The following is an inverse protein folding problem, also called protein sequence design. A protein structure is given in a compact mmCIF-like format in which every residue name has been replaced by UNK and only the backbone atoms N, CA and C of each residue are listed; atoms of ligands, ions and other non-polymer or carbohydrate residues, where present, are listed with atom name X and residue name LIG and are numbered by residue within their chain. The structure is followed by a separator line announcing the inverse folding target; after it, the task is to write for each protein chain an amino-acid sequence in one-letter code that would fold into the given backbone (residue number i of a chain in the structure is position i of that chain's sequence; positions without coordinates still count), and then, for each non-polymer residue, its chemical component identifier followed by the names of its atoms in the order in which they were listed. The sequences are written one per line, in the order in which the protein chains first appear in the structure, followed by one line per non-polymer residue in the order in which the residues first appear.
data_IF_785362738887
#
_entry.id   IF_785362738887
#
_cell.length_a   1.000
_cell.length_b   1.000
_cell.length_c   1.000
_cell.angle_alpha   90.00
_cell.angle_beta   90.00
_cell.angle_gamma   90.00
#
_symmetry.space_group_name_H-M   'P 1'
#
loop_
_entity.id
_entity.type
_entity.pdbx_description
1 polymer ?
#
# COMPACT_ATOMS: atom_id res chain seq x y z
N UNK A 1 -5.56 -12.94 2.06
CA UNK A 1 -5.77 -13.22 3.60
C UNK A 1 -7.04 -13.01 4.06
N UNK A 2 -7.30 -14.07 5.17
CA UNK A 2 -8.70 -14.13 5.40
C UNK A 2 -9.07 -12.87 6.10
N UNK A 3 -10.41 -11.90 5.89
CA UNK A 3 -10.64 -10.70 6.74
C UNK A 3 -10.49 -10.92 8.24
N UNK A 4 -10.80 -12.18 8.92
CA UNK A 4 -10.95 -12.27 10.61
C UNK A 4 -8.72 -12.04 10.93
N UNK A 5 -7.54 -12.27 10.45
CA UNK A 5 -6.43 -12.56 10.05
C UNK A 5 -6.11 -10.93 10.10
N UNK A 6 -6.91 -10.25 9.43
CA UNK A 6 -6.53 -8.48 9.42
C UNK A 6 -7.30 -7.95 10.80
N UNK A 7 -8.34 -8.15 11.18
CA UNK A 7 -9.06 -8.07 12.25
C UNK A 7 -8.23 -7.92 13.59
N UNK A 8 -7.57 -9.69 13.56
CA UNK A 8 -6.83 -9.56 14.93
C UNK A 8 -5.73 -8.94 14.95
N UNK A 9 -4.58 -8.50 14.13
CA UNK A 9 -3.81 -8.42 14.13
C UNK A 9 -3.78 -6.95 13.97
N UNK A 10 -5.06 -5.94 13.92
CA UNK A 10 -5.31 -4.82 13.96
C UNK A 10 -5.83 -4.48 15.65
N UNK A 11 -7.25 -5.20 16.08
CA UNK A 11 -7.79 -5.62 17.53
C UNK A 11 -6.84 -5.48 18.64
N UNK A 12 -5.71 -6.43 18.60
CA UNK A 12 -4.73 -7.24 19.72
C UNK A 12 -4.13 -5.87 19.70
N UNK A 13 -3.66 -4.86 19.01
CA UNK A 13 -2.42 -4.43 19.56
C UNK A 13 -2.98 -2.89 20.31
N UNK A 14 -4.92 -2.35 19.66
CA UNK A 14 -5.09 -1.50 20.85
C UNK A 14 -5.92 -2.17 21.75
N UNK A 15 -6.18 -3.36 22.14
CA UNK A 15 -6.19 -3.86 23.27
C UNK A 15 -5.27 -3.94 24.09
N UNK A 16 -3.93 -3.90 23.87
CA UNK A 16 -2.63 -3.90 24.64
C UNK A 16 -2.31 -2.51 25.22
N UNK A 17 -2.56 -1.39 24.43
CA UNK A 17 -2.57 -0.14 24.50
C UNK A 17 -3.30 0.32 25.77
N UNK A 18 -4.89 -0.18 25.15
CA UNK A 18 -5.93 -0.38 26.31
C UNK A 18 -5.32 -0.31 27.79
N UNK A 19 -5.22 -1.40 28.38
CA UNK A 19 -4.94 -2.26 29.03
C UNK A 19 -3.87 -1.81 29.92
N UNK A 20 -2.51 -1.80 28.99
CA UNK A 20 -1.64 -0.75 29.76
C UNK A 20 -1.71 0.58 29.94
N UNK A 21 -2.32 1.39 29.69
CA UNK A 21 -2.54 2.83 29.90
C UNK A 21 -4.20 3.29 31.11
N UNK A 22 -4.66 1.93 31.16
CA UNK A 22 -5.72 1.80 32.06
C UNK A 22 -4.96 1.66 33.27
N UNK A 23 -4.01 0.39 32.94
CA UNK A 23 -3.22 -0.29 34.20
C UNK A 23 -2.72 0.72 35.28
N UNK A 24 -1.95 1.75 34.04
CA UNK A 24 -1.24 2.73 35.10
C UNK A 24 -1.71 3.87 35.29
N UNK A 25 -2.85 3.99 34.88
CA UNK A 25 -4.10 5.15 35.55
C UNK A 25 -4.80 4.44 36.70
N UNK A 26 -4.98 3.04 36.83
CA UNK A 26 -5.60 2.91 37.87
C UNK A 26 -4.50 2.50 39.38
N UNK A 27 -3.06 2.45 38.96
CA UNK A 27 -2.16 2.04 39.87
C UNK A 27 -1.79 3.89 40.56
N UNK A 28 -2.85 4.94 39.95
CA UNK A 28 -2.44 6.09 40.35
C UNK A 28 -3.87 6.49 40.82
N UNK A 29 -4.47 6.02 40.59
CA UNK A 29 -6.16 6.53 40.92
C UNK A 29 -7.22 5.47 40.72
N UNK A 30 -6.98 4.64 42.29
CA UNK A 30 -7.70 3.31 42.17
C UNK A 30 -8.91 3.33 42.38
N UNK A 31 -9.29 4.52 43.03
CA UNK A 31 -10.92 4.95 42.92
C UNK A 31 -11.73 4.74 41.88
N UNK A 32 -10.99 5.34 40.47
CA UNK A 32 -11.43 5.93 39.30
C UNK A 32 -12.04 4.81 38.57
N UNK A 33 -13.75 4.75 38.14
CA UNK A 33 -13.82 4.27 37.44
C UNK A 33 -13.39 4.23 35.44
N UNK A 34 -13.25 3.69 35.04
CA UNK A 34 -13.15 3.14 33.22
C UNK A 34 -13.54 4.40 32.49
N UNK A 35 -14.65 4.48 32.75
CA UNK A 35 -15.36 6.02 31.94
C UNK A 35 -14.97 7.24 32.40
N UNK A 36 -14.59 7.36 33.80
CA UNK A 36 -14.29 8.58 33.89
C UNK A 36 -12.25 8.75 33.32
N UNK A 37 -11.76 8.10 33.37
CA UNK A 37 -10.12 7.78 32.70
C UNK A 37 -10.82 8.16 30.75
N UNK A 38 -11.44 7.50 30.56
CA UNK A 38 -11.57 7.66 28.88
C UNK A 38 -11.96 9.21 28.45
N UNK A 39 -12.89 9.79 29.80
CA UNK A 39 -13.75 11.19 29.90
C UNK A 39 -12.39 11.76 29.95
N UNK A 40 -11.76 11.62 30.89
CA UNK A 40 -10.14 12.51 31.22
C UNK A 40 -9.44 13.21 30.61
N UNK A 41 -9.25 11.85 29.27
CA UNK A 41 -8.31 12.25 27.82
C UNK A 41 -9.01 11.95 26.47
N UNK A 42 -9.58 12.87 26.05
CA UNK A 42 -10.66 12.89 24.55
C UNK A 42 -9.50 12.95 23.97
N UNK A 43 -8.25 12.84 23.69
CA UNK A 43 -7.69 12.71 22.61
C UNK A 43 -7.37 10.94 22.44
N UNK A 44 -7.38 10.94 23.83
CA UNK A 44 -7.03 9.09 23.42
C UNK A 44 -8.05 8.68 23.40
N UNK A 45 -9.08 9.04 24.00
CA UNK A 45 -10.56 8.56 23.50
C UNK A 45 -10.99 8.39 21.66
N UNK A 46 -10.56 9.70 21.36
CA UNK A 46 -10.60 9.88 20.16
C UNK A 46 -9.56 8.94 19.13
N UNK A 47 -8.56 8.38 19.65
CA UNK A 47 -7.41 8.09 18.70
C UNK A 47 -7.87 6.96 18.79
N UNK A 48 -8.52 6.17 19.80
CA UNK A 48 -9.65 5.02 20.20
C UNK A 48 -10.34 4.45 19.19
N UNK A 49 -11.04 5.28 18.76
CA UNK A 49 -12.26 5.85 18.16
C UNK A 49 -11.63 5.53 16.65
N UNK A 50 -10.80 6.23 16.27
CA UNK A 50 -10.18 6.29 15.02
C UNK A 50 -10.10 5.02 14.59
N UNK A 51 -8.90 4.16 15.42
CA UNK A 51 -8.40 3.14 15.43
C UNK A 51 -9.59 1.80 15.57
N UNK A 52 -10.69 2.19 15.81
CA UNK A 52 -11.92 1.23 15.69
C UNK A 52 -12.67 1.75 14.20
N UNK A 53 -12.18 2.53 13.64
CA UNK A 53 -13.12 3.16 12.13
C UNK A 53 -12.26 3.13 11.20
N UNK A 54 -10.73 2.32 11.34
CA UNK A 54 -9.63 2.47 10.55
C UNK A 54 -10.54 1.37 9.14
N UNK A 55 -11.12 0.87 9.36
CA UNK A 55 -11.95 0.54 8.13
C UNK A 55 -12.56 1.04 6.72
N UNK A 56 -13.23 2.41 7.43
CA UNK A 56 -14.09 3.22 7.14
C UNK A 56 -13.11 4.59 6.59
N UNK A 57 -11.85 4.55 7.11
CA UNK A 57 -11.08 5.90 6.84
C UNK A 57 -10.41 5.64 5.59
N UNK A 58 -10.16 6.54 4.52
CA UNK A 58 -9.42 6.40 3.22
C UNK A 58 -7.89 6.40 3.92
N UNK A 59 -7.23 5.89 3.23
CA UNK A 59 -5.41 5.63 4.03
C UNK A 59 -5.23 5.46 5.16
N UNK A 60 -5.97 4.80 5.65
CA UNK A 60 -5.70 4.12 7.07
C UNK A 60 -5.18 5.19 8.26
N UNK A 61 -4.50 4.59 9.14
CA UNK A 61 -3.79 5.23 9.81
C UNK A 61 -3.25 6.30 9.27
N UNK A 62 -2.56 6.61 7.93
CA UNK A 62 -1.93 7.44 7.52
C UNK A 62 -2.64 8.84 7.61
N UNK A 63 -3.80 9.04 7.43
CA UNK A 63 -5.02 9.72 7.13
C UNK A 63 -5.61 9.98 8.82
N UNK A 64 -5.44 9.35 9.93
CA UNK A 64 -5.94 9.58 11.69
C UNK A 64 -4.17 9.77 12.46
N UNK A 65 -3.32 9.83 11.67
CA UNK A 65 -2.23 10.53 12.18
C UNK A 65 -1.84 12.01 11.57
N UNK A 66 -2.12 12.15 10.22
CA UNK A 66 -1.86 13.42 9.50
C UNK A 66 -3.10 14.31 10.21
N UNK A 67 -4.14 13.99 9.98
CA UNK A 67 -5.59 14.89 10.22
C UNK A 67 -5.43 15.03 11.62
N UNK A 68 -4.93 13.86 12.62
CA UNK A 68 -5.64 14.11 13.91
C UNK A 68 -4.11 15.29 14.76
N UNK A 69 -3.10 14.93 13.93
CA UNK A 69 -2.17 16.11 13.98
C UNK A 69 -1.93 17.74 13.53
N UNK A 70 -2.81 17.36 12.64
CA UNK A 70 -3.19 18.86 11.98
C UNK A 70 -4.64 19.47 12.88
N UNK A 71 -5.32 18.67 12.72
CA UNK A 71 -6.47 19.13 13.67
C UNK A 71 -5.91 19.68 15.32
N UNK A 72 -5.08 18.77 15.87
CA UNK A 72 -4.53 19.07 17.16
C UNK A 72 -3.65 20.18 16.89
N UNK A 73 -3.08 20.89 16.34
CA UNK A 73 -1.96 22.10 15.70
C UNK A 73 -3.07 23.08 16.30
N UNK A 74 -4.04 22.60 15.38
CA UNK A 74 -5.10 23.34 15.21
C UNK A 74 -5.58 24.31 16.44
N UNK A 75 -6.23 23.29 17.40
CA UNK A 75 -6.57 23.53 18.68
C UNK A 75 -5.51 23.76 19.82
N UNK A 76 -4.86 23.00 19.51
CA UNK A 76 -2.85 24.09 19.88
C UNK A 76 -3.04 25.36 19.93
N UNK A 77 -2.75 26.04 18.79
CA UNK A 77 -3.05 27.38 18.45
C UNK A 77 -4.22 28.15 19.51
N UNK A 78 -5.45 27.80 19.16
CA UNK A 78 -6.96 28.51 19.99
C UNK A 78 -6.96 28.12 21.22
N UNK A 79 -6.51 27.36 21.92
CA UNK A 79 -6.46 27.68 23.49
C UNK A 79 -5.24 26.73 24.20
N UNK A 80 -5.09 27.86 25.21
CA UNK A 80 -3.75 27.72 26.31
C UNK A 80 -4.21 26.11 26.89
N UNK A 81 -5.44 25.91 27.66
CA UNK A 81 -5.64 24.52 27.75
C UNK A 81 -5.46 23.50 27.22
N UNK A 82 -5.27 23.27 25.98
CA UNK A 82 -5.02 22.35 25.16
C UNK A 82 -3.85 22.28 24.86
N UNK A 83 -3.03 23.77 24.89
CA UNK A 83 -1.55 23.47 25.13
C UNK A 83 -1.10 23.16 26.61
N UNK A 84 -1.71 23.05 27.70
CA UNK A 84 -0.90 22.81 28.58
C UNK A 84 -1.38 21.03 29.17
N UNK A 85 -2.58 21.05 28.33
CA UNK A 85 -3.24 19.54 28.66
C UNK A 85 -2.19 18.30 27.71
N UNK A 86 -1.61 18.95 26.71
CA UNK A 86 -0.76 18.24 25.71
C UNK A 86 0.62 18.27 26.26
N UNK A 87 1.10 19.42 27.28
CA UNK A 87 2.11 18.83 27.89
C UNK A 87 2.00 18.49 28.94
N UNK A 88 1.20 18.64 29.66
CA UNK A 88 1.04 16.81 30.77
C UNK A 88 1.09 15.84 30.56
N UNK A 89 0.84 15.21 29.44
CA UNK A 89 -0.15 14.16 28.92
C UNK A 89 0.72 13.61 27.64
N UNK A 90 1.82 14.71 27.20
CA UNK A 90 2.47 14.13 25.98
C UNK A 90 3.33 12.80 26.10
N UNK A 91 3.60 12.37 27.11
CA UNK A 91 4.44 11.24 27.09
C UNK A 91 3.93 10.21 26.70
N UNK A 92 2.46 9.91 27.62
CA UNK A 92 1.63 8.97 27.26
C UNK A 92 0.84 8.63 25.96
N UNK A 93 0.53 10.12 25.29
CA UNK A 93 -0.04 9.94 23.76
C UNK A 93 0.96 9.51 23.01
N UNK A 94 2.22 10.60 23.03
CA UNK A 94 3.34 9.76 22.01
C UNK A 94 3.60 8.48 22.10
N UNK A 95 3.60 8.11 23.38
CA UNK A 95 3.91 6.47 23.65
C UNK A 95 3.03 5.59 23.12
N UNK A 96 1.30 5.54 22.98
CA UNK A 96 0.37 5.13 22.20
C UNK A 96 0.48 5.16 20.87
N UNK A 97 1.42 6.72 20.41
CA UNK A 97 0.70 6.73 18.85
C UNK A 97 2.32 6.02 18.09
N UNK A 98 3.41 5.39 18.44
CA UNK A 98 4.77 4.93 18.55
C UNK A 98 4.20 3.82 18.64
N UNK A 99 3.57 3.21 19.53
CA UNK A 99 3.04 1.45 19.31
C UNK A 99 2.02 0.97 18.42
N UNK A 100 1.35 1.98 18.15
CA UNK A 100 0.68 2.09 16.84
C UNK A 100 1.18 1.74 15.63
N UNK A 101 2.40 2.23 15.46
CA UNK A 101 3.32 3.09 14.52
C UNK A 101 3.89 2.06 14.50
N UNK A 102 4.24 1.28 15.30
CA UNK A 102 5.19 -0.12 14.72
C UNK A 102 4.48 -1.39 14.84
N UNK A 103 3.24 -1.52 15.25
CA UNK A 103 2.59 -2.50 14.92
C UNK A 103 1.91 -2.18 13.86
N UNK A 104 1.94 -1.56 13.02
CA UNK A 104 0.92 -0.83 11.77
C UNK A 104 2.15 -1.43 10.76
N UNK A 105 3.54 -1.16 10.76
CA UNK A 105 4.45 -1.48 10.43
C UNK A 105 5.15 -2.71 10.46
N UNK A 106 4.78 -3.78 11.26
CA UNK A 106 5.14 -4.82 11.25
C UNK A 106 4.01 -5.78 10.94
N UNK A 107 2.37 -4.85 10.63
CA UNK A 107 1.18 -5.67 9.66
C UNK A 107 2.04 -5.68 8.02
N UNK A 108 2.77 -4.98 7.91
CA UNK A 108 3.37 -4.82 6.92
C UNK A 108 4.58 -6.57 6.09
N UNK A 109 5.13 -7.14 7.32
CA UNK A 109 5.53 -8.80 7.04
C UNK A 109 4.64 -9.33 7.19
N UNK A 110 3.01 -9.55 7.40
CA UNK A 110 2.19 -10.44 7.00
C UNK A 110 2.26 -11.01 5.68
N UNK A 111 2.23 -12.24 5.56
CA UNK A 111 2.22 -12.59 3.75
C UNK A 111 0.98 -12.08 3.03
N UNK A 112 1.05 -11.63 1.85
CA UNK A 112 0.07 -11.41 0.96
C UNK A 112 -0.58 -12.91 0.57
N UNK A 113 -1.76 -13.13 -0.18
CA UNK A 113 -2.34 -13.59 -0.99
C UNK A 113 -1.30 -14.07 -2.33
N UNK A 114 -1.53 -15.57 -2.63
CA UNK A 114 -0.74 -15.70 -3.46
C UNK A 114 -1.23 -15.13 -5.12
N UNK A 115 -0.33 -14.64 -6.11
CA UNK A 115 -0.76 -14.47 -6.96
C UNK A 115 -2.44 -15.59 -7.57
N UNK A 116 -2.88 -15.16 -8.73
CA UNK A 116 -3.89 -16.45 -9.06
C UNK A 116 -3.75 -16.14 -10.52
N UNK A 117 -2.82 -15.71 -11.51
CA UNK A 117 -2.95 -15.26 -12.93
C UNK A 117 -2.18 -16.87 -13.35
N UNK A 118 -1.64 -17.98 -12.65
CA UNK A 118 -1.57 -19.53 -13.29
C UNK A 118 -3.01 -19.86 -13.67
N UNK A 119 -4.37 -19.76 -12.98
CA UNK A 119 -5.47 -19.98 -13.98
C UNK A 119 -5.75 -19.31 -15.40
N UNK A 120 -4.99 -18.12 -15.77
CA UNK A 120 -5.06 -17.90 -17.11
C UNK A 120 -3.82 -18.31 -17.73
N UNK A 121 -2.76 -17.69 -17.08
CA UNK A 121 -1.99 -17.64 -18.06
C UNK A 121 -0.43 -18.84 -18.06
N UNK A 122 -1.04 -19.86 -17.25
CA UNK A 122 -0.41 -21.33 -16.66
C UNK A 122 0.66 -20.98 -15.92
N UNK A 123 1.68 -22.39 -15.82
CA UNK A 123 2.70 -22.06 -15.14
C UNK A 123 3.68 -20.53 -14.95
N UNK A 124 4.25 -20.16 -14.01
CA UNK A 124 4.71 -18.66 -14.44
C UNK A 124 6.66 -19.22 -14.53
N UNK A 125 7.26 -18.43 -15.31
CA UNK A 125 8.59 -18.28 -15.66
C UNK A 125 9.88 -18.67 -13.84
N UNK A 126 8.87 -17.32 -13.39
CA UNK A 126 9.14 -16.85 -12.23
C UNK A 126 8.39 -16.73 -10.72
N UNK A 127 8.50 -17.86 -10.04
CA UNK A 127 8.07 -17.35 -8.42
C UNK A 127 8.68 -16.68 -7.51
N UNK A 128 8.02 -15.58 -7.23
CA UNK A 128 8.76 -14.76 -6.35
C UNK A 128 10.04 -13.89 -6.95
N UNK A 129 10.11 -13.16 -6.01
CA UNK A 129 11.28 -11.84 -6.39
C UNK A 129 12.53 -12.11 -5.97
N UNK A 130 13.40 -12.30 -6.22
CA UNK A 130 15.35 -12.58 -6.04
C UNK A 130 15.13 -11.65 -5.12
N UNK A 131 15.51 -10.44 -6.13
CA UNK A 131 15.50 -8.98 -4.76
C UNK A 131 14.64 -8.21 -3.82
N UNK A 132 13.23 -8.91 -4.07
CA UNK A 132 12.40 -8.46 -2.89
C UNK A 132 12.93 -7.70 -1.84
N UNK A 133 12.34 -6.56 -1.05
CA UNK A 133 12.23 -6.00 0.08
C UNK A 133 11.50 -6.85 1.10
N UNK A 134 12.34 -6.77 2.11
CA UNK A 134 11.43 -8.11 2.61
C UNK A 134 10.39 -7.63 3.61
N UNK A 135 10.13 -6.21 3.32
CA UNK A 135 9.65 -5.11 3.72
C UNK A 135 8.68 -4.12 2.57
N UNK A 136 7.39 -3.98 2.71
CA UNK A 136 6.01 -4.92 2.53
C UNK A 136 6.25 -6.18 2.24
N UNK A 137 5.66 -7.12 2.24
CA UNK A 137 5.68 -8.59 2.09
C UNK A 137 5.31 -8.29 0.89
N UNK A 138 6.02 -8.74 -0.19
CA UNK A 138 5.00 -8.96 -1.32
C UNK A 138 5.32 -10.13 -2.15
N UNK A 139 4.88 -10.82 -3.52
CA UNK A 139 4.70 -12.27 -3.41
C UNK A 139 4.45 -11.74 -5.09
N UNK A 140 5.49 -12.32 -6.30
CA UNK A 140 5.13 -11.77 -7.68
C UNK A 140 5.17 -12.67 -8.47
N UNK A 141 4.74 -13.06 -9.20
CA UNK A 141 4.59 -14.14 -10.21
C UNK A 141 4.89 -13.56 -11.93
N UNK A 142 5.77 -14.23 -12.67
CA UNK A 142 5.70 -13.28 -14.03
C UNK A 142 5.81 -14.29 -15.17
N UNK A 143 5.34 -14.02 -15.81
CA UNK A 143 5.31 -14.58 -17.47
C UNK A 143 5.41 -14.12 -18.86
N UNK A 144 5.96 -15.23 -19.22
CA UNK A 144 6.73 -14.44 -20.80
C UNK A 144 5.29 -15.23 -22.01
N UNK A 145 4.51 -14.00 -22.49
CA UNK A 145 3.23 -14.94 -23.46
C UNK A 145 3.85 -14.55 -24.68
N UNK A 146 3.09 -15.90 -25.94
CA UNK A 146 3.24 -16.31 -27.11
C UNK A 146 3.58 -14.62 -27.79
N UNK A 147 2.84 -13.30 -27.54
CA UNK A 147 2.92 -12.77 -28.37
C UNK A 147 3.70 -11.52 -27.58
N UNK A 148 5.04 -12.06 -27.08
CA UNK A 148 5.79 -11.32 -26.49
C UNK A 148 5.40 -10.18 -25.10
N UNK A 149 4.32 -10.43 -24.62
CA UNK A 149 3.93 -9.55 -23.73
C UNK A 149 4.92 -10.19 -22.16
N UNK A 150 5.26 -9.59 -21.63
CA UNK A 150 5.99 -9.97 -20.14
C UNK A 150 4.27 -9.16 -19.31
N UNK A 151 4.11 -10.64 -18.24
CA UNK A 151 3.05 -10.17 -17.60
C UNK A 151 3.41 -10.37 -16.06
N UNK A 152 3.29 -9.38 -15.24
CA UNK A 152 3.89 -9.51 -13.84
C UNK A 152 2.76 -9.04 -12.89
N UNK A 153 2.30 -10.28 -11.98
CA UNK A 153 1.18 -9.74 -11.31
C UNK A 153 1.60 -10.16 -9.89
N UNK A 154 1.72 -8.83 -8.78
CA UNK A 154 2.37 -8.47 -7.51
C UNK A 154 1.62 -8.40 -6.66
N UNK A 155 1.13 -9.29 -5.77
CA UNK A 155 0.63 -9.12 -4.66
C UNK A 155 1.54 -8.36 -3.62
N UNK A 156 0.73 -7.37 -2.41
CA UNK A 156 1.71 -6.61 -1.55
C UNK A 156 1.15 -6.02 -0.76
N UNK A 157 1.19 -6.59 0.69
CA UNK A 157 0.98 -6.00 1.67
C UNK A 157 1.03 -4.75 2.26
N UNK A 158 -0.26 -3.76 2.39
CA UNK A 158 0.18 -2.33 2.38
C UNK A 158 -0.13 -2.10 4.16
N UNK A 159 0.89 -1.55 4.57
CA UNK A 159 0.83 -1.36 5.90
C UNK A 159 -0.01 -0.20 6.23
N UNK A 160 -1.06 -0.50 7.56
CA UNK A 160 -1.66 0.21 8.11
C UNK A 160 -3.41 1.18 7.14
N UNK A 161 -3.20 0.61 6.14
CA UNK A 161 -4.71 0.92 5.11
C UNK A 161 -5.15 -0.43 4.71
N UNK A 162 -6.55 -0.10 5.69
CA UNK A 162 -7.41 -1.26 5.73
C UNK A 162 -8.67 -1.24 4.44
N UNK A 163 -8.60 -0.25 4.04
CA UNK A 163 -9.71 0.14 3.08
C UNK A 163 -9.07 0.64 2.25
N UNK A 164 -10.11 0.15 0.79
CA UNK A 164 -9.62 0.01 -0.45
C UNK A 164 -9.44 2.12 -1.17
N UNK A 165 -10.45 2.80 -0.79
CA UNK A 165 -10.62 4.04 -1.20
C UNK A 165 -9.30 5.33 -0.79
N UNK A 166 -8.90 5.53 -1.83
CA UNK A 166 -7.64 6.15 -1.86
C UNK A 166 -6.29 5.31 -1.56
N UNK A 167 -6.14 4.26 -1.73
CA UNK A 167 -5.17 3.09 -1.70
C UNK A 167 -4.47 3.18 -2.72
N UNK A 168 -5.01 3.00 -3.92
CA UNK A 168 -4.25 2.72 -5.18
C UNK A 168 -3.31 4.23 -5.44
N UNK A 169 -3.92 5.33 -4.90
CA UNK A 169 -3.16 6.90 -5.09
C UNK A 169 -1.93 6.82 -4.30
N UNK A 170 -2.04 6.15 -3.03
CA UNK A 170 -1.33 6.23 -1.97
C UNK A 170 0.13 5.30 -1.91
N UNK A 171 -0.48 4.27 -2.75
CA UNK A 171 0.90 3.22 -2.85
C UNK A 171 1.32 3.89 -3.93
N UNK A 172 1.23 3.87 -5.03
CA UNK A 172 1.25 4.39 -6.37
C UNK A 172 2.64 5.80 -6.29
N UNK A 173 1.88 6.76 -5.44
CA UNK A 173 2.75 7.63 -4.74
C UNK A 173 3.98 7.23 -4.08
N UNK A 174 3.78 6.57 -3.25
CA UNK A 174 4.95 5.92 -2.22
C UNK A 174 6.07 5.69 -3.19
N UNK A 175 5.10 4.45 -4.16
CA UNK A 175 6.45 3.70 -5.36
C UNK A 175 7.11 4.38 -6.51
N UNK A 176 6.51 5.66 -6.30
CA UNK A 176 7.27 6.63 -7.20
C UNK A 176 8.08 6.87 -6.62
N UNK A 177 8.17 7.66 -5.51
CA UNK A 177 8.89 8.39 -4.29
C UNK A 177 10.40 7.35 -3.94
N UNK A 178 9.80 6.14 -3.87
CA UNK A 178 10.84 5.25 -3.45
C UNK A 178 12.20 4.61 -4.67
N UNK A 179 11.38 4.51 -5.70
CA UNK A 179 11.94 3.78 -7.20
C UNK A 179 11.39 2.99 -7.12
N UNK A 180 10.22 1.96 -5.81
CA UNK A 180 9.86 0.46 -6.12
C UNK A 180 9.66 0.28 -7.19
N UNK A 181 8.77 1.13 -8.17
CA UNK A 181 7.97 0.64 -9.73
C UNK A 181 9.05 0.28 -10.66
N UNK A 182 10.38 0.85 -11.04
CA UNK A 182 11.66 0.95 -11.51
C UNK A 182 12.60 0.05 -11.20
N UNK A 183 12.35 -0.18 -10.06
CA UNK A 183 13.12 -2.17 -9.42
C UNK A 183 12.34 -2.92 -9.97
N UNK A 184 11.50 -3.09 -9.95
CA UNK A 184 10.40 -4.27 -9.84
C UNK A 184 10.58 -4.33 -11.55
N UNK A 185 10.44 -3.37 -12.40
CA UNK A 185 10.32 -3.17 -13.80
C UNK A 185 12.07 -3.84 -14.33
N UNK A 186 12.86 -3.43 -14.24
CA UNK A 186 14.62 -4.00 -13.99
C UNK A 186 14.23 -4.97 -13.59
N UNK A 187 13.64 -5.68 -12.70
CA UNK A 187 13.51 -7.36 -12.72
C UNK A 187 13.11 -8.06 -13.31
N UNK A 188 11.62 -7.48 -13.78
CA UNK A 188 10.84 -8.15 -14.87
C UNK A 188 11.57 -8.43 -16.42
N UNK A 189 12.54 -6.94 -16.65
CA UNK A 189 13.22 -7.11 -17.77
C UNK A 189 14.56 -7.71 -17.77
N UNK A 190 14.97 -8.20 -16.35
CA UNK A 190 16.04 -8.91 -16.28
C UNK A 190 16.17 -10.47 -16.94
N UNK A 191 14.82 -11.02 -17.06
CA UNK A 191 14.64 -12.00 -17.35
C UNK A 191 14.18 -11.90 -18.72
N UNK A 192 14.58 -11.54 -19.45
CA UNK A 192 14.63 -11.05 -20.83
C UNK A 192 16.13 -11.14 -21.06
N UNK A 193 16.94 -12.39 -22.27
CA UNK A 193 17.93 -12.36 -22.44
C UNK A 193 18.88 -11.74 -23.40
N UNK A 194 18.34 -9.99 -22.64
CA UNK A 194 19.13 -8.88 -23.41
C UNK A 194 20.40 -8.57 -23.20
N UNK A 195 21.14 -8.26 -24.25
CA UNK A 195 22.96 -8.27 -24.25
C UNK A 195 23.11 -6.76 -23.48
N UNK A 196 22.18 -6.32 -23.57
CA UNK A 196 22.25 -4.34 -22.29
C UNK A 196 21.79 -4.72 -21.29
N UNK A 197 21.91 -5.47 -20.60
CA UNK A 197 21.57 -5.02 -19.29
C UNK A 197 20.63 -4.62 -18.47
N UNK A 198 19.94 -4.67 -17.33
CA UNK A 198 18.16 -4.42 -16.77
C UNK A 198 18.39 -2.66 -16.89
N UNK A 199 19.96 -2.21 -16.20
CA UNK A 199 20.52 -0.83 -16.12
C UNK A 199 20.01 0.05 -16.84
N UNK A 200 20.09 -0.57 -18.59
CA UNK A 200 19.99 0.03 -19.80
C UNK A 200 18.44 0.51 -19.71
N UNK A 201 17.25 0.29 -19.00
CA UNK A 201 16.18 0.72 -19.35
C UNK A 201 15.92 1.74 -18.03
N UNK A 202 14.90 2.67 -18.47
CA UNK A 202 14.21 3.59 -17.61
C UNK A 202 12.60 3.65 -17.67
N UNK A 203 12.13 4.25 -16.75
CA UNK A 203 10.45 4.60 -17.25
C UNK A 203 10.47 6.27 -17.29
N UNK A 204 9.63 6.72 -18.09
CA UNK A 204 8.97 7.81 -18.34
C UNK A 204 7.47 7.78 -18.20
N UNK A 205 6.80 8.54 -17.60
CA UNK A 205 5.33 8.53 -17.19
C UNK A 205 4.76 8.92 -18.66
N UNK A 206 3.86 8.38 -19.36
CA UNK A 206 2.43 9.03 -20.20
C UNK A 206 1.43 9.41 -19.41
N UNK A 207 0.97 8.48 -18.82
CA UNK A 207 -0.29 8.55 -17.66
C UNK A 207 -0.20 8.05 -16.36
N UNK A 208 0.59 9.63 -15.59
CA UNK A 208 0.48 9.29 -14.14
C UNK A 208 -1.04 8.67 -13.51
N UNK A 209 -1.42 7.54 -13.33
CA UNK A 209 -2.97 7.51 -12.86
C UNK A 209 -4.10 8.33 -13.19
N UNK A 210 -4.62 7.21 -14.23
CA UNK A 210 -5.43 7.64 -14.83
C UNK A 210 -7.05 6.28 -14.23
N UNK A 211 -8.28 6.55 -14.43
CA UNK A 211 -9.30 5.51 -14.31
C UNK A 211 -9.35 4.97 -14.96
N UNK A 212 -9.50 3.84 -15.67
CA UNK A 212 -9.71 3.25 -17.00
C UNK A 212 -10.76 2.06 -16.26
N UNK A 213 -11.84 1.75 -17.03
CA UNK A 213 -13.31 1.08 -17.05
C UNK A 213 -13.00 -0.21 -17.54
N UNK A 214 -12.58 -1.54 -16.86
CA UNK A 214 -12.14 -2.54 -17.26
C UNK A 214 -13.35 -3.59 -17.06
N UNK A 215 -14.19 -3.28 -18.27
CA UNK A 215 -15.83 -4.35 -18.23
C UNK A 215 -16.84 -3.80 -17.39
N UNK A 216 -16.49 -2.31 -16.93
CA UNK A 216 -17.96 -2.20 -15.69
C UNK A 216 -17.46 -2.24 -14.23
N UNK A 217 -15.64 -2.87 -14.31
CA UNK A 217 -14.37 -2.70 -13.20
C UNK A 217 -13.62 -1.18 -13.35
N UNK A 218 -13.95 0.02 -12.50
CA UNK A 218 -13.09 0.89 -12.96
C UNK A 218 -12.12 0.85 -11.78
N UNK A 219 -10.67 0.90 -12.64
CA UNK A 219 -9.25 0.49 -11.98
C UNK A 219 -8.38 1.67 -12.10
N UNK A 220 -7.72 1.98 -11.04
CA UNK A 220 -5.93 3.10 -11.49
C UNK A 220 -5.31 2.15 -12.40
N UNK A 221 -4.93 2.83 -13.24
CA UNK A 221 -4.24 2.03 -14.28
C UNK A 221 -2.95 3.35 -14.54
N UNK A 222 -1.67 2.89 -14.50
CA UNK A 222 -0.51 4.19 -15.15
C UNK A 222 0.34 3.57 -16.26
N UNK A 223 0.60 4.47 -17.05
CA UNK A 223 1.22 3.90 -18.05
C UNK A 223 2.34 4.70 -18.58
N UNK A 224 3.65 4.22 -18.82
CA UNK A 224 5.19 4.68 -19.10
C UNK A 224 5.71 4.35 -20.40
N UNK A 225 6.45 5.05 -20.80
CA UNK A 225 6.99 4.61 -22.26
C UNK A 225 8.55 4.30 -21.16
N UNK A 226 9.14 2.84 -21.90
CA UNK A 226 10.52 2.25 -21.49
C UNK A 226 11.38 3.07 -22.51
N UNK A 227 12.03 3.20 -21.63
CA UNK A 227 13.29 4.67 -22.53
C UNK A 227 14.66 3.89 -22.62
N UNK A 228 15.39 3.52 -23.33
CA UNK A 228 16.78 2.97 -23.38
C UNK A 228 17.68 4.03 -23.57
N UNK A 229 18.31 3.76 -22.76
CA UNK A 229 19.47 4.65 -22.22
C UNK A 229 20.55 4.23 -23.11
N UNK A 230 20.91 3.58 -23.59
CA UNK A 230 21.73 3.58 -25.21
C UNK A 230 22.02 4.36 -25.82
N UNK A 231 23.14 5.21 -26.10
CA UNK A 231 23.32 6.39 -26.90
C UNK A 231 22.38 7.73 -27.24
N UNK A 232 21.60 7.64 -26.33
CA UNK A 232 20.03 8.90 -26.22
C UNK A 232 19.12 8.15 -25.62
N UNK A 233 18.22 8.94 -24.96
CA UNK A 233 16.95 8.16 -24.74
C UNK A 233 15.64 7.84 -25.68
N UNK A 234 15.65 6.63 -26.20
CA UNK A 234 14.65 6.22 -27.04
C UNK A 234 14.06 5.34 -26.71
N UNK A 235 12.14 5.86 -26.66
CA UNK A 235 10.96 4.95 -26.59
C UNK A 235 11.49 3.68 -27.42
N UNK A 236 11.14 2.56 -26.53
CA UNK A 236 11.55 1.43 -27.50
C UNK A 236 10.41 0.31 -26.40
N UNK A 237 9.82 0.61 -25.89
CA UNK A 237 8.43 -0.36 -25.66
C UNK A 237 7.64 0.45 -24.36
N UNK A 238 6.58 0.00 -23.83
CA UNK A 238 5.56 0.64 -22.84
C UNK A 238 5.29 -0.56 -22.13
N UNK A 239 4.95 0.02 -20.97
CA UNK A 239 4.72 -0.61 -19.22
C UNK A 239 3.16 0.04 -19.18
N UNK A 240 1.87 -0.93 -18.73
CA UNK A 240 0.74 -0.58 -18.20
C UNK A 240 0.86 -1.49 -17.06
N UNK A 241 0.83 -0.54 -15.24
CA UNK A 241 0.27 -0.93 -14.67
C UNK A 241 -1.22 -0.68 -13.97
N UNK A 242 -1.66 -1.90 -13.46
CA UNK A 242 -3.07 -1.38 -13.02
C UNK A 242 -3.36 -2.27 -11.70
N UNK A 243 -4.14 -1.16 -10.74
CA UNK A 243 -3.69 -1.29 -9.19
C UNK A 243 -5.27 -1.62 -8.32
N UNK A 244 -5.27 -2.96 -7.86
CA UNK A 244 -6.54 -3.36 -7.77
C UNK A 244 -6.67 -3.56 -5.61
N UNK A 245 -6.96 -2.17 -4.89
CA UNK A 245 -6.84 -2.11 -3.74
C UNK A 245 -8.04 -3.43 -3.09
N UNK A 246 -7.74 -4.20 -2.47
CA UNK A 246 -8.16 -5.38 -1.36
C UNK A 246 -8.83 -4.70 -0.19
N UNK A 247 -9.83 -5.12 0.46
CA UNK A 247 -10.32 -4.88 2.21
C UNK A 247 -9.30 -5.73 2.92
N UNK A 248 -8.80 -5.09 4.23
CA UNK A 248 -7.93 -5.87 5.03
C UNK A 248 -6.18 -5.34 4.60
N UNK A 249 -5.94 -4.90 3.66
CA UNK A 249 -4.94 -3.87 3.34
C UNK A 249 -3.69 -4.40 2.44
N UNK A 250 -4.45 -5.75 1.31
CA UNK A 250 -3.77 -5.87 0.01
C UNK A 250 -3.56 -5.08 -1.39
N UNK A 251 -2.57 -4.67 -2.09
CA UNK A 251 -3.08 -4.35 -3.30
C UNK A 251 -2.13 -5.36 -4.34
N UNK A 252 -3.32 -5.40 -5.27
CA UNK A 252 -2.89 -6.27 -6.28
C UNK A 252 -1.97 -5.86 -7.33
N UNK A 253 -1.16 -5.24 -7.92
CA UNK A 253 -0.95 -5.06 -9.43
C UNK A 253 -0.21 -6.00 -10.24
N UNK A 254 -0.97 -5.83 -11.73
CA UNK A 254 -0.52 -6.52 -12.98
C UNK A 254 -0.42 -5.55 -13.49
N UNK A 255 0.61 -5.80 -13.85
CA UNK A 255 2.12 -5.20 -14.90
C UNK A 255 2.42 -5.76 -16.16
N UNK A 256 1.84 -5.27 -17.33
CA UNK A 256 2.05 -5.58 -18.61
C UNK A 256 3.09 -4.93 -18.85
N UNK A 257 4.18 -5.69 -20.04
CA UNK A 257 5.14 -5.09 -20.19
C UNK A 257 5.46 -5.41 -21.72
N UNK A 258 5.46 -4.68 -23.05
CA UNK A 258 5.75 -5.16 -24.25
C UNK A 258 6.38 -3.94 -25.23
N UNK A 259 7.68 -4.84 -25.50
CA UNK A 259 8.68 -4.01 -26.56
C UNK A 259 7.97 -3.60 -28.20
N UNK A 260 8.69 -3.00 -28.38
CA UNK A 260 8.23 -2.56 -29.83
C UNK A 260 7.41 -0.71 -30.18
N UNK A 261 7.11 -0.55 -31.14
CA UNK A 261 6.55 0.70 -31.26
C UNK A 261 4.93 0.48 -31.27
N UNK A 262 4.48 1.49 -30.67
CA UNK A 262 3.07 1.72 -30.38
C UNK A 262 2.51 0.43 -29.51
N UNK A 263 2.93 -1.13 -28.63
CA UNK A 263 2.37 -1.94 -28.34
C UNK A 263 1.30 -2.39 -27.72
N UNK A 264 0.79 -1.25 -27.17
CA UNK A 264 -0.58 -1.48 -26.89
C UNK A 264 -1.90 -0.56 -28.03
N UNK A 265 -1.86 -0.21 -29.37
CA UNK A 265 -2.78 0.56 -30.06
C UNK A 265 -3.50 -0.12 -30.18
N UNK A 266 -3.59 -1.43 -30.27
CA UNK A 266 -4.54 -1.92 -30.42
C UNK A 266 -5.44 -3.01 -29.30
N UNK A 267 -4.85 -2.37 -27.56
CA UNK A 267 -5.37 -2.87 -26.78
C UNK A 267 -5.13 -2.09 -25.59
N UNK A 268 -5.73 -0.84 -25.73
CA UNK A 268 -5.24 0.66 -24.90
C UNK A 268 -5.64 -0.25 -23.64
N UNK A 269 -5.03 0.70 -22.24
CA UNK A 269 -5.25 0.39 -21.18
C UNK A 269 -4.89 -1.29 -20.56
N UNK A 270 -3.70 -1.84 -21.88
CA UNK A 270 -3.90 -3.21 -21.66
C UNK A 270 -5.08 -4.55 -21.47
N UNK A 271 -6.31 -3.76 -21.74
CA UNK A 271 -7.60 -4.65 -21.49
C UNK A 271 -8.14 -5.95 -21.72
N UNK A 272 -7.24 -6.08 -23.10
CA UNK A 272 -7.46 -7.66 -22.50
C UNK A 272 -6.60 -8.88 -21.34
N UNK A 273 -5.37 -8.04 -21.25
CA UNK A 273 -4.76 -9.03 -20.36
C UNK A 273 -5.50 -8.77 -18.85
N UNK A 274 -5.86 -7.61 -18.51
CA UNK A 274 -6.75 -7.27 -17.31
C UNK A 274 -7.70 -8.11 -16.94
N UNK A 275 -8.61 -8.30 -18.48
CA UNK A 275 -10.27 -8.78 -18.77
C UNK A 275 -10.29 -10.31 -18.38
N UNK A 276 -8.86 -10.90 -18.78
CA UNK A 276 -8.51 -11.87 -18.22
C UNK A 276 -8.13 -12.61 -16.72
N UNK A 277 -7.63 -11.63 -16.55
CA UNK A 277 -7.10 -11.80 -14.89
C UNK A 277 -8.56 -11.89 -14.60
N UNK A 278 -9.03 -10.40 -14.43
CA UNK A 278 -10.63 -10.48 -13.48
C UNK A 278 -11.75 -11.45 -13.78
N UNK A 279 -11.20 -12.40 -14.72
CA UNK A 279 -12.40 -13.41 -15.12
C UNK A 279 -12.19 -14.64 -14.26
N UNK A 280 -11.22 -15.11 -13.41
CA UNK A 280 -11.37 -15.77 -12.19
C UNK A 280 -11.39 -14.83 -10.67
#
# INVERSE_FOLDING_TARGET
MTMLFSLLTWLAPMVLILVWQWSQWQEKHPEVLFSDWLRADPYIAGFLLSLLLLWFIPLGIWMVLVGGSVISAILAVRSEQQRREWQQRSNARVLAIVFVLIIHLLAGFVPPSTPIGEEVWGLPLSEGQENAPPWPASEQYIWVLVDGAIVVETHLQVPGVLNPVLAPQGVKMVSQVTGAKEARFQEAVSLMDDWTGPNAFSLSPIHDGVVHDYDGVNLLYTHDDIMLDLFGMHPSGEMITVWIPTWGGEMYLLTVIKMGPDPFLGNPGAQSYVDDWLSV
#
